data_IF_218127864381
#
_entry.id   IF_218127864381
#
_cell.length_a   1.000
_cell.length_b   1.000
_cell.length_c   1.000
_cell.angle_alpha   90.00
_cell.angle_beta   90.00
_cell.angle_gamma   90.00
#
_symmetry.space_group_name_H-M   'P 1'
#
loop_
_entity.id
_entity.type
_entity.pdbx_description
1 polymer ?
#
# COMPACT_ATOMS: atom_id res chain seq x y z
N UNK A 1 -12.85 13.82 -8.34
CA UNK A 1 -12.36 11.94 -7.75
C UNK A 1 -12.02 11.37 -9.62
N UNK A 2 -10.69 11.13 -10.05
CA UNK A 2 -10.34 10.61 -11.40
C UNK A 2 -11.09 9.22 -11.52
N UNK A 3 -10.68 8.16 -10.98
CA UNK A 3 -11.21 6.76 -10.47
C UNK A 3 -12.47 6.58 -9.53
N UNK A 4 -12.79 5.30 -10.41
CA UNK A 4 -14.02 4.55 -9.70
C UNK A 4 -13.16 3.79 -8.80
N UNK A 5 -13.18 3.83 -7.29
CA UNK A 5 -12.67 2.80 -6.18
C UNK A 5 -13.69 2.20 -5.47
N UNK A 6 -13.12 0.39 -5.34
CA UNK A 6 -11.97 0.29 -5.53
C UNK A 6 -11.80 -0.08 -7.05
N UNK A 7 -10.17 -0.57 -7.47
CA UNK A 7 -10.33 -0.80 -9.32
C UNK A 7 -9.42 -1.83 -9.39
N UNK A 8 -9.37 -2.66 -10.75
CA UNK A 8 -8.77 -3.60 -10.60
C UNK A 8 -6.78 -3.10 -11.01
N UNK A 9 -6.01 -3.51 -9.95
CA UNK A 9 -4.62 -2.95 -10.45
C UNK A 9 -4.33 -3.67 -11.44
N UNK A 10 -4.59 -4.69 -11.74
CA UNK A 10 -3.94 -5.83 -12.77
C UNK A 10 -4.49 -4.89 -14.03
N UNK A 11 -5.11 -4.46 -14.09
CA UNK A 11 -5.77 -3.63 -15.43
C UNK A 11 -5.01 -2.15 -15.58
N UNK A 12 -4.54 -1.56 -14.55
CA UNK A 12 -4.13 -0.54 -14.45
C UNK A 12 -2.56 -0.25 -14.93
N UNK A 13 -2.09 0.78 -15.69
CA UNK A 13 -0.99 0.71 -16.38
C UNK A 13 -0.10 1.86 -15.47
N UNK A 14 1.43 1.48 -15.09
CA UNK A 14 2.00 2.48 -13.90
C UNK A 14 1.71 3.18 -13.69
N UNK A 15 1.70 4.53 -14.44
CA UNK A 15 1.15 5.68 -13.98
C UNK A 15 -0.23 5.96 -13.63
N UNK A 16 -0.78 5.09 -14.22
CA UNK A 16 -2.42 5.24 -13.05
C UNK A 16 -2.30 4.76 -12.25
N UNK A 17 -1.39 3.41 -11.60
CA UNK A 17 -1.39 3.01 -9.93
C UNK A 17 -1.02 4.31 -9.30
N UNK A 18 -0.08 5.14 -10.32
CA UNK A 18 0.51 6.42 -8.85
C UNK A 18 -1.02 7.49 -9.37
N UNK A 19 -1.73 7.70 -9.91
CA UNK A 19 -2.49 8.77 -9.67
C UNK A 19 -3.66 7.85 -8.60
N UNK A 20 -4.08 6.16 -9.13
CA UNK A 20 -5.26 5.84 -7.95
C UNK A 20 -4.26 5.80 -6.20
N UNK A 21 -2.71 5.85 -6.72
CA UNK A 21 -2.41 5.78 -4.68
C UNK A 21 -2.52 7.45 -4.16
N UNK A 22 -2.29 8.39 -5.39
CA UNK A 22 -3.01 9.87 -4.77
C UNK A 22 -4.05 10.25 -4.83
N UNK A 23 -4.92 9.54 -5.17
CA UNK A 23 -6.67 9.76 -5.08
C UNK A 23 -6.66 8.31 -3.59
N UNK A 24 -6.25 7.37 -3.12
CA UNK A 24 -6.22 6.93 -2.28
C UNK A 24 -6.02 7.86 -1.03
N UNK A 25 -4.47 8.08 -1.06
CA UNK A 25 -3.71 9.07 0.01
C UNK A 25 -5.15 10.37 0.16
N UNK A 26 -5.78 11.06 -0.60
CA UNK A 26 -6.66 11.80 -0.55
C UNK A 26 -7.81 11.62 0.24
N UNK A 27 -8.65 10.70 0.09
CA UNK A 27 -10.07 9.96 0.16
C UNK A 27 -9.86 9.57 1.80
N UNK A 28 -8.80 8.91 2.04
CA UNK A 28 -8.34 8.57 3.25
C UNK A 28 -7.84 9.36 3.94
N UNK A 29 -7.68 10.29 3.60
CA UNK A 29 -7.43 11.67 4.70
C UNK A 29 -5.92 11.62 4.97
N UNK A 30 -5.00 11.20 4.34
CA UNK A 30 -3.48 10.66 4.66
C UNK A 30 -3.35 9.41 6.03
N UNK A 31 -4.77 8.32 6.36
CA UNK A 31 -4.46 7.59 6.74
C UNK A 31 -4.04 6.47 6.19
N UNK A 32 -3.17 5.77 6.78
CA UNK A 32 -3.05 3.95 6.25
C UNK A 32 -4.02 3.34 6.32
N UNK A 33 -4.50 2.56 5.42
CA UNK A 33 -5.54 1.74 4.96
C UNK A 33 -5.40 0.43 6.41
N UNK A 34 -4.23 0.42 6.56
CA UNK A 34 -3.73 -0.74 7.54
C UNK A 34 -3.63 -0.94 8.99
N UNK A 35 -2.80 0.39 9.53
CA UNK A 35 -2.82 0.13 10.87
C UNK A 35 -3.21 1.85 11.05
N UNK A 36 -4.42 3.06 10.50
CA UNK A 36 -5.26 4.07 10.36
C UNK A 36 -3.56 5.20 11.14
N UNK A 37 -2.46 5.08 10.54
CA UNK A 37 -1.74 6.32 11.37
C UNK A 37 -1.19 7.43 9.88
N UNK A 38 -0.82 7.99 10.06
CA UNK A 38 -0.96 9.11 9.59
C UNK A 38 0.11 8.69 8.20
N UNK A 39 0.00 8.68 6.55
CA UNK A 39 0.84 8.44 5.75
C UNK A 39 1.76 9.21 5.57
N UNK A 40 2.32 10.60 6.60
CA UNK A 40 3.04 11.47 6.45
C UNK A 40 4.08 11.09 7.14
N UNK A 41 3.99 10.17 8.18
CA UNK A 41 5.09 9.53 8.92
C UNK A 41 5.20 8.13 8.82
N UNK A 42 6.09 7.78 9.57
CA UNK A 42 6.65 6.52 9.27
C UNK A 42 5.85 5.70 10.06
N UNK A 43 5.79 3.89 9.50
CA UNK A 43 4.51 3.07 10.06
C UNK A 43 4.77 3.37 11.37
N UNK A 44 4.03 2.51 12.43
CA UNK A 44 4.07 2.64 13.90
C UNK A 44 5.07 1.57 14.16
N UNK A 45 6.42 1.65 15.26
CA UNK A 45 6.56 0.78 15.90
C UNK A 45 6.46 -0.64 15.87
N UNK A 46 5.60 -0.97 15.54
CA UNK A 46 5.05 -2.58 16.23
C UNK A 46 4.60 -3.38 14.92
N UNK A 47 5.08 -2.53 13.90
CA UNK A 47 4.84 -2.74 12.40
C UNK A 47 6.26 -3.29 11.94
N UNK A 48 6.52 -1.66 12.00
CA UNK A 48 8.66 -2.11 11.63
C UNK A 48 9.14 -2.58 12.75
N UNK A 49 8.96 -3.34 13.90
CA UNK A 49 10.01 -4.28 14.47
C UNK A 49 9.41 -5.64 14.09
N UNK A 50 8.24 -5.93 13.16
CA UNK A 50 8.45 -7.27 12.31
C UNK A 50 8.82 -7.72 11.70
N UNK A 51 9.01 -8.81 11.43
CA UNK A 51 10.75 -9.90 11.01
C UNK A 51 9.87 -9.89 9.22
N UNK A 52 10.63 -9.17 8.71
CA UNK A 52 10.25 -8.83 7.11
C UNK A 52 11.72 -9.96 6.18
N UNK A 53 11.01 -10.84 5.86
CA UNK A 53 11.97 -11.35 4.69
C UNK A 53 12.15 -10.22 3.39
N UNK A 54 12.45 -9.40 3.36
CA UNK A 54 13.21 -8.55 2.28
C UNK A 54 13.47 -9.38 1.08
N UNK A 55 13.83 -10.58 1.01
CA UNK A 55 13.97 -11.04 -0.35
C UNK A 55 12.96 -11.83 -1.29
N UNK A 56 11.21 -11.45 -0.72
CA UNK A 56 10.21 -11.29 -0.79
C UNK A 56 9.76 -10.04 -1.44
N UNK A 57 10.50 -8.96 -2.00
CA UNK A 57 10.37 -7.76 -2.12
C UNK A 57 11.07 -7.55 -3.19
N UNK A 58 11.10 -6.43 -3.76
CA UNK A 58 11.72 -5.41 -5.09
C UNK A 58 13.25 -4.78 -4.34
N UNK A 59 14.21 -4.42 -4.47
CA UNK A 59 15.47 -4.10 -4.11
C UNK A 59 15.03 -3.01 -3.49
N UNK A 60 14.41 -1.56 -4.21
CA UNK A 60 14.06 -0.58 -4.30
C UNK A 60 12.56 -0.30 -3.24
N UNK A 61 12.32 -1.65 -2.64
CA UNK A 61 10.46 -1.55 -2.20
C UNK A 61 10.77 -0.45 -1.02
N UNK A 62 11.62 -0.36 0.24
CA UNK A 62 11.42 1.01 0.92
C UNK A 62 12.35 2.07 1.00
N UNK A 63 12.38 2.45 -0.55
CA UNK A 63 12.51 4.01 -1.00
C UNK A 63 11.37 4.41 -1.45
N UNK A 64 10.72 3.85 -1.65
CA UNK A 64 8.97 4.55 -1.59
C UNK A 64 8.15 4.27 -0.40
N UNK A 65 7.57 5.24 0.04
CA UNK A 65 7.25 4.72 1.78
C UNK A 65 5.66 5.04 1.63
N UNK A 66 5.33 5.10 0.71
CA UNK A 66 3.61 5.03 0.65
C UNK A 66 2.76 3.83 -0.64
N UNK A 67 2.86 2.74 -0.67
CA UNK A 67 2.58 1.72 -1.70
C UNK A 67 1.04 1.78 -2.05
N UNK A 68 0.42 1.66 -3.11
CA UNK A 68 -0.53 1.52 -3.06
C UNK A 68 -1.29 -0.27 -3.08
N UNK A 69 -1.89 -0.80 -2.06
CA UNK A 69 -2.28 -2.02 -1.40
C UNK A 69 -3.62 -2.82 -2.84
N UNK A 70 -3.23 -3.91 -2.91
CA UNK A 70 -4.49 -4.88 -3.61
C UNK A 70 -4.39 -6.17 -2.91
N UNK A 71 -5.68 -6.62 -3.47
CA UNK A 71 -5.84 -7.74 -2.44
C UNK A 71 -5.60 -8.39 -4.32
N UNK A 72 -4.97 -9.96 -3.84
CA UNK A 72 -4.00 -10.77 -4.66
C UNK A 72 -4.96 -11.66 -4.96
N UNK A 73 -6.34 -12.07 -4.60
CA UNK A 73 -6.89 -13.02 -5.12
C UNK A 73 -7.83 -12.38 -6.02
N UNK A 74 -8.58 -11.42 -5.86
CA UNK A 74 -9.76 -10.02 -6.83
C UNK A 74 -8.86 -9.34 -7.94
N UNK A 75 -7.84 -9.09 -7.54
CA UNK A 75 -6.57 -7.73 -8.26
C UNK A 75 -7.40 -6.31 -7.79
N UNK A 76 -8.34 -6.51 -6.59
CA UNK A 76 -8.68 -5.37 -6.71
C UNK A 76 -7.89 -4.12 -5.10
N UNK A 77 -8.05 -2.77 -5.75
CA UNK A 77 -7.19 -2.11 -4.90
C UNK A 77 -8.10 -1.83 -3.38
N UNK A 78 -7.04 -2.45 -2.54
CA UNK A 78 -7.70 -1.88 -1.01
C UNK A 78 -7.10 -0.20 -0.77
N UNK A 79 -5.97 -0.10 -1.00
CA UNK A 79 -5.91 1.66 -0.42
C UNK A 79 -4.19 1.81 -0.06
N UNK A 80 -4.30 3.08 -0.17
CA UNK A 80 -2.64 3.46 0.20
C UNK A 80 -1.83 3.45 1.80
N UNK A 81 -1.03 2.58 1.43
CA UNK A 81 -0.65 2.00 2.78
C UNK A 81 0.85 2.39 3.21
N UNK A 82 1.62 2.05 4.32
CA UNK A 82 2.92 2.79 4.24
C UNK A 82 3.85 1.29 3.79
N UNK A 83 5.13 1.84 3.15
CA UNK A 83 5.89 0.62 2.73
C UNK A 83 6.11 -0.70 4.06
N UNK A 84 6.11 -0.64 4.97
CA UNK A 84 6.41 -1.50 6.16
C UNK A 84 4.64 -2.11 6.41
N UNK A 85 3.61 -1.21 6.27
CA UNK A 85 2.41 -2.30 6.33
C UNK A 85 1.75 -3.15 5.48
N UNK A 86 2.26 -2.65 4.06
CA UNK A 86 2.54 -3.28 2.79
C UNK A 86 2.59 -4.59 2.67
N UNK A 87 4.43 -4.40 3.56
CA UNK A 87 5.40 -5.97 3.34
C UNK A 87 4.97 -6.65 4.71
N UNK A 88 4.06 -6.16 5.90
CA UNK A 88 3.15 -7.11 6.69
C UNK A 88 2.27 -7.41 6.24
N UNK A 89 1.43 -6.81 5.30
CA UNK A 89 -0.01 -7.49 4.32
C UNK A 89 0.44 -8.40 4.16
N UNK A 90 1.31 -8.63 2.73
CA UNK A 90 1.77 -9.83 1.79
C UNK A 90 2.37 -10.95 2.63
N UNK A 91 3.55 -10.62 3.78
CA UNK A 91 4.01 -11.90 4.27
C UNK A 91 3.34 -12.33 5.33
N UNK A 92 2.49 -11.78 5.94
CA UNK A 92 1.82 -12.25 7.28
C UNK A 92 0.17 -12.29 6.78
N UNK A 93 -0.38 -11.68 6.31
CA UNK A 93 -2.04 -11.32 5.79
C UNK A 93 -2.55 -12.03 4.46
N UNK A 94 -1.49 -12.57 3.62
CA UNK A 94 -1.85 -12.97 2.45
C UNK A 94 -2.34 -12.13 1.38
N UNK A 95 -2.26 -10.75 2.15
CA UNK A 95 -2.76 -9.98 1.13
C UNK A 95 -1.97 -8.72 0.34
#
# INVERSE_FOLDING_TARGET
>A
MKYNLPIDYTKLHWTQRREVREQYICEQKYKCYYCGYSLKEKAPKHIIEKKINWELFPDNFLKYPIHLQHNHDTGMTEGAVHNYCNAVMWQYNGR
#
